data_IF_970515722148
#
_entry.id   IF_970515722148
#
_cell.length_a   1.000
_cell.length_b   1.000
_cell.length_c   1.000
_cell.angle_alpha   90.00
_cell.angle_beta   90.00
_cell.angle_gamma   90.00
#
_symmetry.space_group_name_H-M   'P 1'
#
loop_
_entity.id
_entity.type
_entity.pdbx_description
1 polymer ?
#
# COMPACT_ATOMS: atom_id res chain seq x y z
N UNK A 1 15.79 49.33 -23.86
CA UNK A 1 16.24 48.02 -22.54
C UNK A 1 15.63 47.99 -21.52
N UNK A 2 15.37 49.10 -20.68
CA UNK A 2 15.02 48.44 -19.51
C UNK A 2 14.00 48.30 -19.29
N UNK A 3 12.71 48.41 -19.84
CA UNK A 3 11.43 48.52 -20.01
C UNK A 3 10.95 46.79 -20.51
N UNK A 4 11.88 46.68 -21.10
CA UNK A 4 11.78 44.92 -21.39
C UNK A 4 12.71 43.86 -20.92
N UNK A 5 13.95 44.80 -19.71
CA UNK A 5 14.05 43.32 -18.90
C UNK A 5 13.36 43.28 -17.68
N UNK A 6 12.05 44.50 -17.64
CA UNK A 6 11.80 44.74 -16.36
C UNK A 6 10.39 43.98 -16.56
N UNK A 7 10.32 43.84 -17.96
CA UNK A 7 8.68 43.07 -17.94
C UNK A 7 8.67 41.64 -17.99
N UNK A 8 10.63 40.96 -18.48
CA UNK A 8 10.64 39.75 -18.46
C UNK A 8 10.66 38.98 -17.08
N UNK A 9 11.48 40.18 -16.39
CA UNK A 9 11.76 39.90 -14.82
C UNK A 9 10.37 39.35 -14.19
N UNK A 10 9.85 40.41 -14.35
CA UNK A 10 8.16 40.36 -13.56
C UNK A 10 7.23 39.37 -14.54
N UNK A 11 7.46 38.39 -15.72
CA UNK A 11 7.01 37.60 -16.16
C UNK A 11 7.64 36.16 -15.37
N UNK A 12 8.63 36.43 -15.19
CA UNK A 12 9.50 34.61 -14.89
C UNK A 12 8.94 35.25 -13.24
N UNK A 13 9.23 35.75 -12.64
CA UNK A 13 8.58 35.61 -11.25
C UNK A 13 7.05 35.70 -10.82
N UNK A 14 6.36 35.59 -11.85
CA UNK A 14 4.98 35.51 -11.79
C UNK A 14 4.94 33.97 -12.67
N UNK A 15 5.61 33.70 -13.07
CA UNK A 15 5.45 32.30 -13.39
C UNK A 15 5.73 31.34 -12.51
N UNK A 16 7.04 31.62 -11.53
CA UNK A 16 7.73 31.25 -10.67
C UNK A 16 6.85 31.05 -9.01
N UNK A 17 5.88 31.58 -9.04
CA UNK A 17 5.14 32.06 -8.02
C UNK A 17 3.74 31.21 -8.34
N UNK A 18 3.50 30.84 -9.33
CA UNK A 18 1.85 30.19 -9.65
C UNK A 18 2.80 28.61 -10.09
N UNK A 19 4.12 28.09 -10.44
CA UNK A 19 4.68 27.10 -10.21
C UNK A 19 4.68 26.92 -8.68
N UNK A 20 5.20 27.71 -8.19
CA UNK A 20 5.05 27.42 -6.43
C UNK A 20 3.78 27.42 -5.96
N UNK A 21 2.85 28.15 -6.11
CA UNK A 21 1.55 28.02 -5.80
C UNK A 21 0.78 26.72 -6.37
N UNK A 22 1.32 26.13 -7.41
CA UNK A 22 0.66 24.95 -7.67
C UNK A 22 1.11 24.01 -6.86
N UNK A 23 2.30 23.88 -6.47
CA UNK A 23 3.02 23.05 -6.24
C UNK A 23 2.63 22.79 -4.59
N UNK A 24 2.69 24.06 -3.74
CA UNK A 24 2.19 24.15 -2.89
C UNK A 24 0.52 23.61 -2.53
N UNK A 25 0.20 23.91 -3.74
CA UNK A 25 -1.84 23.17 -3.49
C UNK A 25 -1.95 22.09 -3.58
N UNK A 26 -1.06 21.27 -4.92
CA UNK A 26 -1.12 20.28 -4.97
C UNK A 26 -0.12 19.17 -4.00
N UNK A 27 0.93 19.06 -3.28
CA UNK A 27 1.37 18.88 -1.80
C UNK A 27 1.15 18.77 -0.75
N UNK A 28 -0.14 19.99 -0.44
CA UNK A 28 -1.57 20.11 0.55
C UNK A 28 -2.30 19.24 0.67
N UNK A 29 -2.84 18.99 -0.47
CA UNK A 29 -4.02 17.92 -0.71
C UNK A 29 -3.80 16.44 -0.97
N UNK A 30 -2.11 16.28 -1.37
CA UNK A 30 -1.97 14.85 -1.27
C UNK A 30 -1.64 14.13 0.16
N UNK A 31 -2.14 13.28 0.25
CA UNK A 31 -1.52 12.29 1.29
C UNK A 31 -0.52 11.79 1.14
N UNK A 32 0.11 11.02 2.21
CA UNK A 32 1.18 10.30 2.38
C UNK A 32 0.91 9.13 1.48
N UNK A 33 -0.12 8.25 1.91
CA UNK A 33 -0.42 7.13 0.92
C UNK A 33 -0.25 7.59 -0.34
N UNK A 34 -1.24 8.41 -1.03
CA UNK A 34 -1.21 8.92 -2.25
C UNK A 34 0.59 9.38 -3.10
N UNK A 35 1.29 10.33 -2.19
CA UNK A 35 2.88 10.25 -2.57
C UNK A 35 3.29 9.19 -2.37
N UNK A 36 3.22 7.79 -1.91
CA UNK A 36 3.91 6.94 -1.65
C UNK A 36 3.52 5.91 -3.27
N UNK A 37 2.55 6.20 -3.35
CA UNK A 37 1.67 5.69 -4.64
C UNK A 37 2.46 6.31 -5.73
N UNK A 38 2.46 7.45 -5.40
CA UNK A 38 3.12 7.82 -6.72
C UNK A 38 4.64 7.28 -7.15
N UNK A 39 5.55 6.76 -6.01
CA UNK A 39 6.86 6.24 -6.78
C UNK A 39 6.66 4.84 -6.53
N UNK A 40 5.51 3.81 -6.63
CA UNK A 40 4.87 2.75 -7.49
C UNK A 40 5.10 2.69 -8.91
N UNK A 41 5.98 1.28 -9.69
CA UNK A 41 6.49 1.19 -10.76
C UNK A 41 4.63 1.31 -11.75
N UNK A 42 4.37 2.17 -12.85
CA UNK A 42 3.48 2.24 -13.68
C UNK A 42 2.92 0.60 -14.09
N UNK A 43 2.97 -0.65 -13.87
CA UNK A 43 2.90 -1.45 -14.46
C UNK A 43 2.43 -2.17 -12.91
N UNK A 44 2.37 -1.64 -11.71
CA UNK A 44 2.00 -2.31 -10.62
C UNK A 44 0.40 -2.76 -10.45
N UNK A 45 0.35 -4.02 -10.12
CA UNK A 45 -0.52 -4.99 -9.73
C UNK A 45 -1.49 -4.95 -8.77
N UNK A 46 -0.44 -4.68 -7.91
CA UNK A 46 -0.88 -4.65 -6.48
C UNK A 46 0.17 -3.88 -5.49
N UNK A 47 -0.57 -3.12 -4.77
CA UNK A 47 0.00 -2.06 -3.76
C UNK A 47 -0.13 -2.40 -2.41
N UNK A 48 0.71 -2.51 -1.57
CA UNK A 48 0.66 -2.52 0.34
C UNK A 48 0.83 -1.47 0.96
N UNK A 49 0.30 -1.32 1.57
CA UNK A 49 0.43 0.20 2.39
C UNK A 49 0.66 -0.10 3.59
N UNK A 50 1.78 0.84 4.50
CA UNK A 50 1.57 0.66 5.97
C UNK A 50 2.12 1.95 6.62
N UNK A 51 1.40 2.75 7.13
CA UNK A 51 2.15 3.82 8.17
C UNK A 51 1.95 3.92 9.32
N UNK A 52 3.46 3.23 9.57
CA UNK A 52 4.02 2.40 10.62
C UNK A 52 4.28 3.88 11.66
N UNK A 53 4.19 4.62 11.42
CA UNK A 53 4.08 6.00 12.38
C UNK A 53 2.63 6.07 12.69
N UNK A 54 1.50 5.17 12.19
CA UNK A 54 -0.17 5.60 12.84
C UNK A 54 -0.15 4.44 13.49
N UNK A 55 0.83 3.38 13.20
CA UNK A 55 0.56 1.56 13.78
C UNK A 55 1.10 1.81 15.79
N UNK A 56 2.80 2.41 15.49
CA UNK A 56 2.97 2.77 16.59
C UNK A 56 2.32 3.54 17.35
N UNK A 57 1.03 4.68 16.90
CA UNK A 57 0.47 5.59 17.60
C UNK A 57 -0.78 5.20 18.31
N UNK A 58 -1.47 4.03 17.41
CA UNK A 58 -2.31 3.33 17.77
C UNK A 58 -2.48 2.00 19.15
N UNK A 59 -1.13 0.98 19.08
CA UNK A 59 -0.44 0.77 19.73
C UNK A 59 -0.09 0.99 21.41
N UNK A 60 0.45 2.89 21.20
CA UNK A 60 0.86 3.08 21.83
C UNK A 60 2.50 3.05 22.19
N UNK A 61 3.37 2.26 21.74
CA UNK A 61 4.20 1.59 21.26
C UNK A 61 5.36 2.58 21.25
N UNK A 62 6.10 3.39 21.85
CA UNK A 62 7.38 4.16 22.38
C UNK A 62 9.12 3.35 21.86
N UNK A 63 8.68 3.26 19.99
CA UNK A 63 9.72 2.73 19.55
C UNK A 63 10.13 3.60 18.79
N UNK A 64 12.05 3.21 18.45
CA UNK A 64 12.99 4.23 17.87
C UNK A 64 13.96 3.42 17.17
N UNK A 65 15.20 3.61 16.72
CA UNK A 65 16.29 2.62 16.05
C UNK A 65 17.03 2.21 16.89
N UNK A 66 16.65 2.26 18.08
CA UNK A 66 17.80 1.84 19.29
C UNK A 66 16.99 0.62 19.90
N UNK A 67 15.92 0.90 19.38
CA UNK A 67 14.65 -0.79 20.20
C UNK A 67 15.46 -1.82 20.25
N UNK A 68 14.71 -3.19 21.06
CA UNK A 68 15.64 -4.33 20.99
C UNK A 68 14.94 -4.75 19.83
N UNK A 69 14.82 -5.90 19.31
CA UNK A 69 14.09 -6.90 18.75
C UNK A 69 13.13 -7.15 18.76
N UNK A 70 13.47 -7.58 20.73
CA UNK A 70 12.14 -8.26 21.54
C UNK A 70 11.32 -7.03 21.50
N UNK A 71 11.31 -5.63 21.81
CA UNK A 71 10.20 -4.86 21.56
C UNK A 71 9.58 -4.73 20.44
N UNK A 72 10.80 -4.78 19.07
CA UNK A 72 9.78 -5.00 17.83
C UNK A 72 9.09 -5.67 17.56
N UNK A 73 8.96 -7.45 18.19
CA UNK A 73 8.51 -8.20 18.11
C UNK A 73 6.92 -8.17 19.08
N UNK A 74 7.37 -7.40 20.08
CA UNK A 74 5.81 -7.58 21.14
C UNK A 74 4.67 -6.10 20.59
N UNK A 75 5.60 -4.87 19.98
CA UNK A 75 5.25 -4.30 19.05
C UNK A 75 3.91 -4.63 17.90
N UNK A 76 4.86 -5.72 17.52
CA UNK A 76 3.86 -6.49 15.87
C UNK A 76 2.83 -7.23 16.07
N UNK A 77 3.47 -8.09 17.69
CA UNK A 77 2.26 -8.86 17.96
C UNK A 77 0.53 -8.10 18.38
N UNK A 78 0.97 -7.02 18.92
CA UNK A 78 -0.30 -5.73 19.32
C UNK A 78 -0.47 -5.17 18.15
N UNK A 79 0.40 -5.05 17.35
CA UNK A 79 -0.44 -4.54 15.58
C UNK A 79 -1.16 -5.37 14.62
N UNK A 80 -0.67 -6.91 15.51
CA UNK A 80 -1.22 -7.94 14.54
C UNK A 80 -3.14 -7.91 15.23
N UNK A 81 -2.49 -8.05 16.49
CA UNK A 81 -4.57 -8.34 17.16
C UNK A 81 -5.13 -7.12 17.31
N UNK A 82 -4.72 -6.34 16.50
CA UNK A 82 -5.51 -4.65 15.68
C UNK A 82 -6.02 -5.12 14.34
N UNK A 83 -5.32 -5.67 13.61
CA UNK A 83 -5.38 -6.36 12.30
C UNK A 83 -4.66 -5.11 11.33
N UNK A 84 -3.44 -4.68 11.81
CA UNK A 84 -2.96 -3.41 11.15
C UNK A 84 -1.79 -3.83 10.41
N UNK A 85 -1.39 -5.09 10.62
CA UNK A 85 0.52 -5.63 9.91
C UNK A 85 -0.19 -6.51 8.80
N UNK A 86 -0.79 -6.83 8.47
CA UNK A 86 -1.17 -7.62 7.36
C UNK A 86 -1.09 -7.15 5.73
N UNK A 87 -1.08 -6.32 5.81
CA UNK A 87 -0.16 -5.86 4.58
C UNK A 87 0.92 -5.57 4.50
N UNK A 88 1.72 -5.31 5.51
CA UNK A 88 3.44 -5.49 5.39
C UNK A 88 4.19 -6.58 5.00
N UNK A 89 5.18 -6.25 3.99
CA UNK A 89 6.06 -7.51 4.00
C UNK A 89 7.25 -7.13 5.10
N UNK A 90 7.22 -6.25 5.68
CA UNK A 90 8.47 -6.50 6.43
C UNK A 90 8.42 -6.69 7.86
N UNK A 91 6.74 -7.44 8.44
CA UNK A 91 6.89 -8.38 9.72
C UNK A 91 7.27 -9.62 10.01
N UNK A 92 7.87 -10.08 9.00
CA UNK A 92 8.50 -11.28 9.19
C UNK A 92 10.65 -10.85 9.20
N UNK A 93 10.64 -10.03 8.77
CA UNK A 93 12.15 -9.48 8.66
C UNK A 93 12.45 -8.73 9.53
N UNK A 94 11.31 -7.91 10.11
CA UNK A 94 11.11 -6.87 11.01
C UNK A 94 12.68 -6.90 12.63
N UNK A 95 12.90 -8.27 12.82
CA UNK A 95 13.67 -8.22 14.20
C UNK A 95 15.39 -8.25 13.65
N UNK A 96 15.22 -8.96 13.12
CA UNK A 96 16.70 -8.90 12.09
C UNK A 96 16.85 -7.61 11.61
N UNK A 97 16.09 -6.86 10.62
CA UNK A 97 16.14 -5.70 10.36
C UNK A 97 16.97 -4.68 10.76
N UNK A 98 15.41 -4.77 12.64
CA UNK A 98 16.00 -4.03 13.44
C UNK A 98 17.69 -4.44 13.90
N UNK A 99 18.10 -5.57 13.91
CA UNK A 99 19.40 -5.57 14.49
C UNK A 99 20.63 -5.67 13.57
N UNK A 100 20.14 -5.25 12.28
CA UNK A 100 21.48 -5.46 11.59
C UNK A 100 21.36 -4.18 10.53
N UNK A 101 20.61 -3.85 10.44
CA UNK A 101 20.06 -2.78 8.86
C UNK A 101 19.90 -0.85 9.32
N UNK A 102 19.90 -1.15 10.95
CA UNK A 102 19.18 0.64 11.33
C UNK A 102 17.74 0.81 11.02
N UNK A 103 17.17 0.18 10.33
CA UNK A 103 15.65 0.34 9.96
C UNK A 103 14.95 -0.93 10.25
N UNK A 104 13.40 -0.76 10.92
CA UNK A 104 12.82 -1.58 10.74
C UNK A 104 11.37 -0.94 11.12
N UNK A 105 9.98 -1.73 11.67
CA UNK A 105 8.98 -0.98 11.50
C UNK A 105 8.56 0.11 13.09
N UNK A 106 9.96 -0.36 13.79
CA UNK A 106 10.13 0.77 14.89
C UNK A 106 10.26 1.92 14.48
N UNK A 107 11.27 2.36 13.36
CA UNK A 107 11.63 3.42 13.09
C UNK A 107 11.11 4.15 11.71
N UNK A 108 10.80 3.27 10.62
CA UNK A 108 10.11 3.45 9.65
C UNK A 108 8.97 4.48 9.79
N UNK A 109 8.80 5.61 8.62
CA UNK A 109 7.32 6.39 8.99
C UNK A 109 6.29 5.64 8.11
N UNK A 110 6.99 4.91 7.01
CA UNK A 110 5.26 4.44 5.88
C UNK A 110 6.40 3.23 5.35
N UNK A 111 5.62 2.01 4.61
CA UNK A 111 5.56 1.53 3.62
C UNK A 111 4.70 0.95 2.89
N UNK A 112 5.93 0.83 1.82
CA UNK A 112 4.55 0.41 0.67
C UNK A 112 5.53 -0.34 -0.60
N UNK A 113 4.83 -1.60 -0.40
CA UNK A 113 5.18 -2.38 -0.74
C UNK A 113 3.95 -2.75 -2.54
N UNK A 114 4.92 -2.89 -3.80
CA UNK A 114 4.64 -3.01 -4.95
C UNK A 114 4.91 -4.13 -5.68
N UNK A 115 4.09 -4.68 -6.58
CA UNK A 115 4.20 -5.92 -7.23
C UNK A 115 3.60 -6.06 -8.59
N UNK A 116 4.01 -6.46 -9.79
CA UNK A 116 4.10 -6.67 -10.95
C UNK A 116 4.56 -7.98 -11.64
N UNK A 117 4.17 -8.49 -12.44
CA UNK A 117 4.41 -9.48 -13.25
C UNK A 117 5.74 -9.38 -13.51
N UNK A 118 6.90 -8.54 -13.38
CA UNK A 118 8.19 -8.20 -13.63
C UNK A 118 8.98 -8.45 -12.45
N UNK A 119 8.45 -7.94 -11.27
CA UNK A 119 9.10 -8.42 -10.48
C UNK A 119 8.80 -7.48 -8.87
N UNK A 120 8.84 -7.47 -7.34
CA UNK A 120 8.97 -6.72 -6.15
C UNK A 120 9.31 -5.63 -5.98
N UNK A 121 8.72 -4.60 -5.75
CA UNK A 121 9.90 -3.36 -4.53
C UNK A 121 9.08 -2.89 -3.39
N UNK A 122 9.55 -3.20 -2.34
CA UNK A 122 9.12 -2.60 -0.85
C UNK A 122 9.82 -1.04 -1.02
N UNK A 123 9.11 -0.25 -0.80
CA UNK A 123 10.07 1.25 -0.70
C UNK A 123 9.23 1.52 0.95
N UNK A 124 10.29 2.32 1.59
CA UNK A 124 10.29 2.91 3.18
C UNK A 124 10.55 3.99 2.86
N UNK A 125 10.19 5.37 3.77
CA UNK A 125 10.44 6.16 4.05
C UNK A 125 10.90 6.23 5.40
N UNK A 126 12.16 6.60 5.31
CA UNK A 126 12.58 7.30 7.13
C UNK A 126 13.04 8.71 7.29
N UNK A 127 13.16 9.15 8.60
CA UNK A 127 13.45 10.07 9.04
C UNK A 127 14.62 10.84 8.27
N UNK A 128 14.74 12.42 7.84
CA UNK A 128 15.72 12.68 6.87
C UNK A 128 16.90 12.17 7.32
N UNK A 129 17.58 12.15 8.68
CA UNK A 129 18.69 11.92 8.57
C UNK A 129 19.63 10.49 8.94
N UNK A 130 18.90 9.30 8.50
CA UNK A 130 19.34 7.76 8.90
C UNK A 130 20.55 7.30 7.90
N UNK A 131 20.31 7.94 6.68
CA UNK A 131 20.57 7.11 5.26
C UNK A 131 21.69 6.41 4.95
N UNK A 132 22.60 7.46 5.71
CA UNK A 132 24.21 7.23 5.56
C UNK A 132 24.60 6.09 6.99
N UNK A 133 23.64 6.17 7.80
CA UNK A 133 24.15 4.81 8.86
C UNK A 133 23.58 3.55 7.65
N UNK A 134 22.21 3.78 7.63
CA UNK A 134 21.79 2.49 6.76
C UNK A 134 22.68 2.15 5.58
N UNK A 135 23.60 2.39 5.00
CA UNK A 135 24.75 2.37 3.87
C UNK A 135 25.70 1.48 5.31
N UNK A 136 25.96 2.40 6.17
CA UNK A 136 27.42 1.60 6.63
C UNK A 136 26.76 0.40 7.87
N UNK A 137 25.77 0.10 7.60
CA UNK A 137 25.26 -1.22 8.40
C UNK A 137 24.54 -1.85 7.12
N UNK A 138 24.52 -1.90 5.87
CA UNK A 138 24.74 -2.54 4.91
C UNK A 138 25.72 -3.17 4.72
N UNK A 139 27.10 -2.53 4.83
CA UNK A 139 28.00 -2.96 4.32
C UNK A 139 29.13 -3.92 5.81
N UNK A 140 28.51 -3.70 6.97
CA UNK A 140 28.88 -4.20 7.86
C UNK A 140 28.02 -5.45 7.76
N UNK A 141 26.73 -5.33 6.97
CA UNK A 141 25.99 -6.65 7.14
C UNK A 141 26.70 -7.22 5.74
N UNK A 142 27.47 -7.46 4.88
CA UNK A 142 28.42 -8.14 4.18
C UNK A 142 27.53 -7.61 2.73
N UNK A 143 26.67 -6.15 2.98
CA UNK A 143 26.37 -5.83 1.09
C UNK A 143 27.36 -5.23 0.12
N UNK A 144 27.41 -5.72 -1.05
CA UNK A 144 28.22 -4.75 -1.08
C UNK A 144 27.81 -3.37 -2.25
N UNK A 145 28.81 -2.50 -2.09
CA UNK A 145 28.19 -0.95 -2.01
C UNK A 145 27.83 -0.37 -3.80
N UNK A 146 27.23 0.16 -4.21
CA UNK A 146 27.20 -0.15 -5.99
C UNK A 146 28.56 1.23 -6.07
N UNK A 147 29.64 1.41 -7.28
CA UNK A 147 29.89 2.24 -7.40
C UNK A 147 29.06 3.78 -8.30
N UNK A 148 27.72 3.83 -7.40
CA UNK A 148 27.47 5.29 -8.50
C UNK A 148 26.28 5.43 -7.28
N UNK A 149 26.09 6.48 -6.77
CA UNK A 149 25.48 7.10 -5.18
C UNK A 149 24.10 6.45 -5.45
N UNK A 150 22.99 6.62 -6.87
CA UNK A 150 21.94 6.13 -7.11
C UNK A 150 21.86 4.43 -7.45
N UNK A 151 23.04 3.78 -7.35
CA UNK A 151 22.93 2.27 -7.83
C UNK A 151 22.34 1.53 -6.80
N UNK A 152 22.69 0.06 -7.04
CA UNK A 152 21.85 -1.15 -6.05
C UNK A 152 22.80 -1.92 -5.20
N UNK A 153 22.94 -2.10 -4.16
CA UNK A 153 23.63 -2.58 -3.20
C UNK A 153 23.02 -4.39 -3.21
N UNK A 154 24.21 -4.81 -3.12
CA UNK A 154 24.44 -6.30 -3.59
C UNK A 154 24.62 -7.11 -2.53
N UNK A 155 23.21 -8.00 -1.92
CA UNK A 155 23.43 -8.87 -0.69
C UNK A 155 23.45 -9.72 -1.83
N UNK A 156 22.77 -10.19 -2.10
CA UNK A 156 22.35 -11.62 -3.54
C UNK A 156 21.77 -12.57 -2.88
N UNK A 157 21.32 -14.05 -2.98
CA UNK A 157 20.30 -14.97 -2.54
C UNK A 157 21.24 -16.42 -1.23
N UNK A 158 22.74 -15.72 -1.46
CA UNK A 158 23.30 -16.31 -0.59
C UNK A 158 23.70 -15.86 1.02
N UNK A 159 23.56 -14.46 0.77
CA UNK A 159 23.41 -13.57 2.40
C UNK A 159 22.58 -13.35 3.18
N UNK A 160 21.65 -13.59 2.70
CA UNK A 160 20.08 -13.00 3.60
C UNK A 160 20.03 -14.11 4.49
N UNK A 161 20.46 -15.42 3.89
CA UNK A 161 20.35 -16.71 5.42
C UNK A 161 21.67 -16.63 6.34
N UNK A 162 22.76 -15.87 6.07
CA UNK A 162 23.69 -15.95 6.88
C UNK A 162 23.57 -14.75 7.86
N UNK A 163 23.06 -13.80 7.46
CA UNK A 163 22.38 -12.64 8.36
C UNK A 163 21.11 -13.03 9.15
N UNK A 164 20.28 -13.68 8.58
CA UNK A 164 18.77 -13.97 9.33
C UNK A 164 18.10 -15.13 8.63
N UNK A 165 17.49 -16.27 8.93
CA UNK A 165 16.19 -17.11 8.31
C UNK A 165 15.45 -16.43 7.99
N UNK A 166 14.81 -15.66 8.46
CA UNK A 166 13.76 -14.87 8.69
C UNK A 166 13.77 -13.77 7.67
N UNK A 167 14.57 -12.89 6.97
CA UNK A 167 14.58 -12.42 5.75
C UNK A 167 14.12 -12.32 5.09
N UNK A 168 13.14 -11.53 4.43
CA UNK A 168 12.21 -12.23 3.24
C UNK A 168 13.24 -11.63 1.47
N UNK A 169 13.06 -12.45 0.50
CA UNK A 169 13.59 -12.23 -0.96
C UNK A 169 13.36 -10.67 -1.06
N UNK A 170 12.57 -10.05 -0.77
CA UNK A 170 12.79 -8.69 -1.13
C UNK A 170 13.72 -8.11 -1.06
N UNK A 171 14.78 -8.20 0.63
CA UNK A 171 16.12 -7.43 0.71
C UNK A 171 17.36 -7.86 0.41
N UNK A 172 17.07 -8.38 -1.01
CA UNK A 172 18.48 -9.34 -1.70
C UNK A 172 19.03 -7.71 -2.50
N UNK A 173 18.31 -6.95 -2.14
CA UNK A 173 19.34 -5.77 -2.90
C UNK A 173 18.31 -4.62 -2.69
N UNK A 174 19.36 -3.27 -2.38
CA UNK A 174 18.95 -2.61 -1.37
C UNK A 174 19.50 -1.07 -2.69
N UNK A 175 18.52 -0.40 -2.37
CA UNK A 175 18.76 1.27 -3.42
C UNK A 175 17.95 2.55 -1.72
N UNK A 176 18.86 3.45 -1.60
CA UNK A 176 19.05 4.39 -1.26
C UNK A 176 18.66 5.66 -1.86
N UNK A 177 17.64 6.04 -1.64
CA UNK A 177 17.31 7.54 -2.68
C UNK A 177 17.77 9.01 -0.78
N UNK A 178 18.54 9.41 -1.53
CA UNK A 178 18.96 10.15 0.02
C UNK A 178 18.27 11.67 -0.22
N UNK A 179 17.74 11.90 -1.80
CA UNK A 179 17.57 13.37 -2.01
C UNK A 179 15.54 12.92 -1.35
N UNK A 180 15.09 12.08 -1.46
CA UNK A 180 13.56 11.75 -1.21
C UNK A 180 13.59 10.88 0.19
N UNK A 181 14.78 10.65 1.20
CA UNK A 181 14.75 9.97 2.18
C UNK A 181 14.38 8.54 2.32
N UNK A 182 14.13 7.65 1.12
CA UNK A 182 14.09 6.21 1.13
C UNK A 182 15.25 5.41 1.05
N UNK A 183 14.36 3.80 1.46
CA UNK A 183 15.44 3.27 1.08
C UNK A 183 13.94 2.15 0.10
N UNK A 184 14.80 1.74 -1.00
CA UNK A 184 14.04 0.66 -1.86
C UNK A 184 14.54 -0.92 -1.79
N UNK A 185 13.86 -1.84 -1.60
CA UNK A 185 14.42 -3.40 -1.48
C UNK A 185 13.76 -4.05 -2.63
N UNK A 186 14.32 -4.73 -3.12
CA UNK A 186 13.49 -5.84 -4.20
C UNK A 186 14.56 -7.22 -3.95
N UNK A 187 13.46 -8.41 -4.55
CA UNK A 187 14.13 -9.85 -4.79
C UNK A 187 14.81 -9.70 -6.13
N UNK A 188 14.74 -8.76 -7.15
CA UNK A 188 15.66 -8.61 -7.96
C UNK A 188 16.33 -6.92 -8.30
N UNK A 189 17.51 -7.22 -8.34
CA UNK A 189 18.38 -6.18 -8.85
C UNK A 189 18.39 -4.90 -10.68
N UNK A 190 17.95 -6.14 -11.17
CA UNK A 190 17.30 -5.15 -12.57
C UNK A 190 16.38 -4.52 -12.47
N UNK A 191 15.48 -5.02 -11.67
CA UNK A 191 14.22 -4.32 -11.88
C UNK A 191 14.11 -3.23 -10.88
N UNK A 192 14.54 -3.55 -9.74
CA UNK A 192 14.96 -2.37 -8.67
C UNK A 192 15.67 -1.20 -9.42
N UNK A 193 16.89 -1.34 -10.09
CA UNK A 193 17.36 -0.50 -10.97
C UNK A 193 16.29 0.28 -12.12
N UNK A 194 15.55 -0.15 -12.73
CA UNK A 194 14.24 0.24 -13.11
C UNK A 194 13.63 1.16 -12.25
N UNK A 195 13.17 0.78 -10.85
CA UNK A 195 12.13 1.53 -10.27
C UNK A 195 13.22 3.20 -10.03
N UNK A 196 14.41 2.69 -9.62
CA UNK A 196 14.84 3.95 -8.95
C UNK A 196 14.93 4.88 -10.24
N UNK A 197 15.33 4.35 -11.26
CA UNK A 197 15.33 5.37 -12.78
C UNK A 197 13.85 5.87 -13.23
N UNK A 198 13.09 5.37 -12.63
CA UNK A 198 11.81 5.98 -13.57
C UNK A 198 10.73 6.45 -12.22
N UNK A 199 11.53 6.40 -11.30
CA UNK A 199 10.79 7.18 -10.04
C UNK A 199 10.18 8.84 -10.03
N UNK A 200 9.13 8.59 -9.77
CA UNK A 200 8.47 10.13 -10.20
C UNK A 200 7.93 10.54 -11.64
N UNK A 201 8.85 9.57 -12.71
CA UNK A 201 8.72 9.82 -13.95
C UNK A 201 7.35 8.95 -14.46
N UNK A 202 7.29 7.76 -13.57
CA UNK A 202 6.08 6.99 -13.86
C UNK A 202 4.84 7.26 -12.89
N UNK A 203 3.59 6.57 -13.74
CA UNK A 203 2.43 7.04 -12.87
C UNK A 203 1.54 5.90 -13.31
N UNK A 204 0.83 5.39 -12.28
CA UNK A 204 0.50 4.02 -11.74
C UNK A 204 -0.87 4.70 -12.81
N UNK A 205 -1.99 3.92 -13.42
CA UNK A 205 -3.02 3.75 -14.06
C UNK A 205 -4.01 4.68 -13.57
N UNK A 206 -4.74 5.17 -14.31
CA UNK A 206 -6.01 6.32 -13.44
C UNK A 206 -6.88 5.54 -12.44
N UNK A 207 -7.49 4.29 -13.01
CA UNK A 207 -8.27 3.53 -11.84
C UNK A 207 -7.49 3.11 -10.62
N UNK A 208 -6.18 2.60 -10.80
CA UNK A 208 -5.51 2.70 -9.22
C UNK A 208 -5.01 3.47 -8.73
N UNK A 209 -4.60 5.27 -9.29
CA UNK A 209 -4.82 6.25 -8.48
C UNK A 209 -6.06 6.80 -7.62
N UNK A 210 -7.15 6.50 -8.76
CA UNK A 210 -8.60 7.10 -8.63
C UNK A 210 -8.79 6.40 -6.98
N UNK A 211 -8.65 5.46 -7.24
CA UNK A 211 -8.81 4.25 -5.81
C UNK A 211 -8.18 4.53 -4.49
N UNK A 212 -7.00 4.84 -4.74
CA UNK A 212 -5.81 5.17 -3.80
C UNK A 212 -6.27 6.82 -3.38
N UNK A 213 -6.46 7.58 -4.01
CA UNK A 213 -6.88 9.06 -3.77
C UNK A 213 -8.52 8.92 -2.71
N UNK A 214 -8.98 8.23 -3.38
CA UNK A 214 -10.27 8.18 -2.07
C UNK A 214 -10.47 6.77 -1.02
N UNK A 215 -9.12 6.39 -1.01
CA UNK A 215 -8.75 6.00 0.47
C UNK A 215 -8.18 6.83 1.13
N UNK A 216 -7.61 7.86 0.81
CA UNK A 216 -7.49 9.08 1.90
C UNK A 216 -6.43 8.94 2.17
N UNK A 217 -5.91 8.58 3.82
CA UNK A 217 -5.17 8.37 4.80
C UNK A 217 -4.80 7.68 5.46
N UNK A 218 -5.10 6.01 4.97
CA UNK A 218 -5.28 4.79 5.53
C UNK A 218 -3.71 4.38 7.06
N UNK A 219 -4.21 3.83 7.75
CA UNK A 219 -3.29 3.49 8.14
C UNK A 219 -2.98 2.41 7.47
N UNK A 220 -3.32 1.20 7.26
CA UNK A 220 -2.95 0.43 6.18
C UNK A 220 -4.15 0.16 4.98
N UNK A 221 -3.23 -0.58 3.70
CA UNK A 221 -3.98 -0.57 2.72
C UNK A 221 -3.90 -2.03 1.87
N UNK A 222 -4.50 -2.21 1.27
CA UNK A 222 -4.22 -3.24 -0.05
C UNK A 222 -5.13 -2.20 -0.92
N UNK A 223 -4.29 -2.61 -2.13
CA UNK A 223 -4.54 -2.23 -4.04
C UNK A 223 -4.43 -3.08 -4.63
N UNK A 224 -5.31 -2.98 -5.68
CA UNK A 224 -4.93 -4.10 -6.84
C UNK A 224 -6.03 -3.00 -8.09
N UNK A 225 -5.15 -3.63 -9.31
CA UNK A 225 -5.77 -3.42 -10.73
C UNK A 225 -6.85 -3.92 -10.68
N UNK A 226 -7.73 -3.89 -11.54
CA UNK A 226 -9.25 -5.25 -12.16
C UNK A 226 -8.80 -5.98 -12.37
N UNK A 227 -8.09 -6.61 -13.18
CA UNK A 227 -7.32 -7.77 -13.70
C UNK A 227 -6.84 -8.78 -12.34
N UNK A 228 -5.87 -8.41 -11.72
CA UNK A 228 -5.74 -8.41 -10.22
C UNK A 228 -6.53 -8.79 -9.18
N UNK A 229 -7.43 -7.67 -8.95
CA UNK A 229 -8.60 -7.94 -8.34
C UNK A 229 -9.60 -9.31 -8.90
N UNK A 230 -9.75 -8.54 -10.01
CA UNK A 230 -10.69 -10.27 -10.32
C UNK A 230 -10.09 -11.86 -10.20
N UNK A 231 -9.24 -11.78 -10.26
CA UNK A 231 -7.95 -12.66 -10.05
C UNK A 231 -8.20 -13.51 -8.60
N UNK A 232 -7.64 -12.79 -7.67
CA UNK A 232 -6.91 -12.85 -6.24
C UNK A 232 -8.05 -12.67 -5.06
N UNK A 233 -9.47 -12.14 -5.69
CA UNK A 233 -10.43 -11.81 -4.72
C UNK A 233 -12.11 -12.72 -5.51
N UNK A 234 -11.47 -13.32 -6.55
CA UNK A 234 -12.44 -13.79 -7.09
C UNK A 234 -13.67 -14.95 -6.33
N UNK A 235 -14.64 -15.15 -6.89
CA UNK A 235 -15.42 -16.55 -5.93
C UNK A 235 -14.82 -18.04 -6.88
N UNK A 236 -14.78 -17.89 -7.72
CA UNK A 236 -13.80 -19.43 -8.33
C UNK A 236 -12.58 -19.87 -7.52
N UNK A 237 -12.22 -19.33 -6.73
CA UNK A 237 -11.43 -19.48 -6.32
C UNK A 237 -11.64 -20.28 -4.45
N UNK A 238 -13.18 -20.33 -4.41
CA UNK A 238 -13.56 -20.77 -3.36
C UNK A 238 -14.02 -22.72 -3.90
N UNK A 239 -14.74 -23.34 -3.09
CA UNK A 239 -15.38 -24.83 -3.18
C UNK A 239 -16.91 -24.33 -4.39
N UNK A 240 -16.67 -25.73 -4.74
CA UNK A 240 -17.58 -25.78 -5.86
C UNK A 240 -19.59 -25.43 -5.31
N UNK A 241 -19.68 -25.70 -3.92
CA UNK A 241 -20.92 -25.26 -2.84
C UNK A 241 -20.89 -23.77 -2.92
N UNK A 242 -20.04 -23.37 -2.67
CA UNK A 242 -19.90 -21.57 -1.92
C UNK A 242 -19.82 -20.94 -3.52
N UNK A 243 -19.31 -21.45 -4.23
CA UNK A 243 -19.51 -20.75 -6.01
C UNK A 243 -21.00 -21.23 -6.08
N UNK A 244 -21.59 -21.59 -5.87
CA UNK A 244 -23.34 -22.13 -6.49
C UNK A 244 -24.25 -21.33 -5.44
N UNK A 245 -23.44 -20.62 -4.08
CA UNK A 245 -24.66 -19.79 -3.37
C UNK A 245 -24.02 -18.35 -3.66
N UNK A 246 -23.13 -17.95 -3.63
CA UNK A 246 -22.70 -16.96 -4.60
C UNK A 246 -23.31 -16.64 -5.75
N UNK A 247 -23.26 -17.59 -6.74
CA UNK A 247 -23.76 -17.39 -8.37
C UNK A 247 -25.54 -16.62 -7.81
N UNK A 248 -25.97 -17.92 -6.65
CA UNK A 248 -27.60 -16.76 -6.16
C UNK A 248 -27.73 -15.60 -5.69
N UNK A 249 -26.75 -15.47 -4.59
CA UNK A 249 -26.29 -14.56 -3.98
C UNK A 249 -25.81 -13.06 -4.81
N UNK A 250 -25.50 -13.22 -5.90
CA UNK A 250 -25.08 -12.08 -7.06
C UNK A 250 -26.55 -11.96 -7.95
N UNK A 251 -27.27 -13.27 -8.45
CA UNK A 251 -28.26 -13.05 -9.10
C UNK A 251 -29.58 -12.43 -8.26
N UNK A 252 -29.59 -12.68 -6.68
CA UNK A 252 -30.53 -11.50 -5.97
C UNK A 252 -30.03 -10.20 -5.66
N UNK A 253 -29.01 -9.79 -5.41
CA UNK A 253 -28.69 -8.80 -5.94
C UNK A 253 -28.60 -7.98 -6.56
N UNK A 254 -28.36 -8.18 -7.67
CA UNK A 254 -28.63 -7.93 -9.34
C UNK A 254 -27.18 -7.68 -9.82
N UNK A 255 -27.34 -6.74 -10.71
CA UNK A 255 -26.19 -6.82 -11.57
C UNK A 255 -24.81 -6.33 -11.12
N UNK A 256 -23.43 -7.46 -11.24
CA UNK A 256 -22.37 -6.77 -10.85
C UNK A 256 -21.38 -6.75 -11.71
N UNK A 257 -21.05 -5.65 -12.01
CA UNK A 257 -19.84 -5.64 -13.32
C UNK A 257 -18.38 -5.55 -12.63
N UNK A 258 -17.62 -6.22 -13.45
CA UNK A 258 -16.32 -6.39 -13.35
C UNK A 258 -15.31 -4.95 -12.99
N UNK A 259 -14.88 -4.54 -11.93
CA UNK A 259 -13.90 -3.46 -11.42
C UNK A 259 -12.93 -3.45 -12.34
N UNK A 260 -12.33 -1.82 -12.76
CA UNK A 260 -10.91 -1.66 -12.97
C UNK A 260 -9.84 -1.65 -12.02
N UNK A 261 -10.41 -1.46 -10.78
CA UNK A 261 -9.47 -1.19 -9.50
C UNK A 261 -9.81 -1.28 -7.90
N UNK A 262 -9.30 -1.77 -7.42
CA UNK A 262 -9.86 -2.20 -5.81
C UNK A 262 -9.00 -1.96 -5.13
N UNK A 263 -9.63 -0.64 -3.86
CA UNK A 263 -8.76 -0.83 -3.09
C UNK A 263 -9.58 -1.39 -1.12
N UNK A 264 -8.72 -1.49 -0.43
CA UNK A 264 -8.93 -2.06 0.88
C UNK A 264 -8.16 -0.99 1.95
N UNK A 265 -8.73 -0.32 2.94
CA UNK A 265 -8.09 0.19 3.83
C UNK A 265 -8.76 0.18 5.07
N UNK A 266 -7.55 0.49 6.18
CA UNK A 266 -8.12 0.50 7.36
C UNK A 266 -7.38 2.35 7.86
N UNK A 267 -9.05 2.99 8.44
CA UNK A 267 -8.91 4.47 8.61
C UNK A 267 -8.83 4.80 9.70
N UNK A 268 -8.16 5.79 9.94
CA UNK A 268 -7.71 6.09 11.71
C UNK A 268 -8.81 5.88 12.29
N UNK A 269 -9.94 6.01 12.32
CA UNK A 269 -10.35 5.52 13.15
C UNK A 269 -11.50 3.85 13.18
N UNK A 270 -10.53 2.95 12.96
CA UNK A 270 -11.06 1.63 12.85
C UNK A 270 -12.07 1.37 11.53
N UNK A 271 -12.60 2.00 10.68
CA UNK A 271 -13.35 1.63 9.90
C UNK A 271 -12.59 0.95 8.82
N UNK A 272 -13.18 -0.02 7.95
CA UNK A 272 -12.61 -0.37 7.14
C UNK A 272 -13.34 -0.15 5.72
N UNK A 273 -12.67 0.46 4.38
CA UNK A 273 -13.00 1.03 3.58
C UNK A 273 -12.94 0.10 2.37
N UNK A 274 -13.36 0.03 1.64
CA UNK A 274 -13.37 -0.88 0.33
C UNK A 274 -13.87 0.37 -0.72
N UNK A 275 -13.08 0.40 -1.89
CA UNK A 275 -12.87 1.47 -3.09
C UNK A 275 -12.85 0.65 -4.12
N UNK A 276 -13.85 0.79 -5.04
CA UNK A 276 -14.36 -0.12 -6.31
C UNK A 276 -13.93 1.00 -7.53
N UNK A 277 -13.54 1.02 -8.18
CA UNK A 277 -13.58 1.61 -9.82
C UNK A 277 -14.18 0.73 -10.73
N UNK A 278 -14.77 1.04 -11.38
CA UNK A 278 -15.43 0.80 -12.93
C UNK A 278 -15.65 1.63 -14.32
N UNK A 279 -16.07 1.09 -14.89
CA UNK A 279 -15.90 1.51 -16.30
C UNK A 279 -16.53 3.30 -16.50
N UNK A 280 -17.66 3.23 -15.45
CA UNK A 280 -18.61 4.38 -15.87
C UNK A 280 -19.26 4.86 -14.40
N UNK A 281 -19.82 5.95 -14.61
CA UNK A 281 -20.64 6.25 -13.14
C UNK A 281 -22.21 5.83 -13.48
N UNK A 282 -22.25 4.81 -14.29
CA UNK A 282 -23.95 4.35 -14.44
C UNK A 282 -23.56 3.05 -13.65
N UNK A 283 -22.21 2.52 -14.03
CA UNK A 283 -21.94 1.19 -13.15
C UNK A 283 -21.78 1.32 -12.11
N UNK A 284 -21.13 2.25 -11.73
CA UNK A 284 -20.69 2.83 -10.09
C UNK A 284 -22.19 2.80 -9.49
N UNK A 285 -23.03 3.74 -9.66
CA UNK A 285 -24.19 3.61 -9.46
C UNK A 285 -25.09 2.06 -9.32
N UNK A 286 -25.27 1.45 -10.24
CA UNK A 286 -25.74 0.09 -10.27
C UNK A 286 -25.04 -0.30 -9.01
N UNK A 287 -23.58 -1.14 -9.29
CA UNK A 287 -22.93 -1.54 -8.34
C UNK A 287 -23.20 -0.93 -6.81
N UNK A 288 -23.38 0.12 -6.32
CA UNK A 288 -23.35 0.35 -5.30
C UNK A 288 -24.17 -0.46 -4.41
N UNK A 289 -25.53 -0.48 -4.81
CA UNK A 289 -26.45 -1.35 -4.20
C UNK A 289 -26.24 -2.87 -4.45
N UNK A 290 -25.67 -3.44 -4.98
CA UNK A 290 -25.66 -4.85 -5.23
C UNK A 290 -25.02 -5.27 -4.60
N UNK A 291 -23.62 -4.31 -4.29
CA UNK A 291 -22.14 -4.51 -3.86
C UNK A 291 -22.41 -4.49 -2.35
N UNK A 292 -23.22 -3.55 -1.75
CA UNK A 292 -24.00 -3.50 -0.34
C UNK A 292 -25.08 -4.74 0.09
N UNK A 293 -25.63 -4.79 -0.90
CA UNK A 293 -26.18 -6.47 -0.26
C UNK A 293 -25.12 -6.91 -0.18
N UNK A 294 -24.52 -7.75 -1.20
CA UNK A 294 -23.22 -8.73 -0.72
C UNK A 294 -22.16 -8.63 0.41
N UNK A 295 -22.10 -7.77 0.90
CA UNK A 295 -21.38 -7.12 1.65
C UNK A 295 -22.06 -7.27 3.39
N UNK A 296 -23.50 -7.31 2.70
CA UNK A 296 -24.67 -7.29 3.95
C UNK A 296 -24.94 -8.53 4.63
N UNK A 297 -25.01 -10.06 3.88
CA UNK A 297 -25.22 -10.93 3.86
C UNK A 297 -24.06 -12.13 3.93
N UNK A 298 -24.77 -13.71 3.84
CA UNK A 298 -23.60 -14.40 3.48
C UNK A 298 -22.08 -14.50 2.89
N UNK A 299 -21.16 -15.04 3.89
CA UNK A 299 -19.51 -14.91 3.12
C UNK A 299 -19.33 -16.31 2.68
N UNK A 300 -19.62 -16.86 1.41
CA UNK A 300 -19.52 -18.17 0.84
C UNK A 300 -17.86 -17.62 0.69
N UNK A 301 -17.06 -19.20 0.83
CA UNK A 301 -15.86 -19.24 0.65
C UNK A 301 -14.78 -18.29 1.89
N UNK A 302 -15.42 -18.01 2.82
CA UNK A 302 -15.18 -17.37 3.87
C UNK A 302 -15.61 -17.73 5.41
N UNK A 303 -16.44 -18.42 5.02
CA UNK A 303 -17.39 -19.08 6.22
C UNK A 303 -18.08 -18.37 6.90
N UNK A 304 -19.86 -18.31 7.55
CA UNK A 304 -20.21 -17.82 8.06
C UNK A 304 -20.58 -16.32 7.09
N UNK A 305 -21.38 -15.62 7.86
CA UNK A 305 -21.92 -14.48 7.47
C UNK A 305 -20.86 -13.19 7.62
N UNK A 306 -20.71 -12.03 6.70
CA UNK A 306 -20.36 -10.98 6.63
C UNK A 306 -20.14 -10.21 8.20
N UNK A 307 -21.96 -10.11 8.01
CA UNK A 307 -22.67 -9.43 9.20
C UNK A 307 -22.08 -10.07 10.69
N UNK A 308 -21.60 -11.00 10.98
CA UNK A 308 -20.53 -11.58 12.14
C UNK A 308 -19.75 -10.88 12.63
N UNK A 309 -19.15 -10.07 11.27
CA UNK A 309 -17.49 -9.20 11.29
C UNK A 309 -17.50 -8.26 11.35
N UNK A 310 -18.44 -7.48 10.71
CA UNK A 310 -18.77 -5.84 10.13
C UNK A 310 -20.03 -5.61 10.18
N UNK A 311 -20.39 -4.34 10.35
CA UNK A 311 -21.62 -4.13 9.28
C UNK A 311 -21.23 -2.80 7.99
N UNK A 312 -22.35 -2.83 7.31
CA UNK A 312 -22.10 -1.37 6.61
C UNK A 312 -22.76 -0.53 6.84
N UNK A 313 -21.81 0.54 7.13
CA UNK A 313 -22.10 1.57 7.65
C UNK A 313 -22.91 3.22 6.82
N UNK A 314 -22.21 2.58 5.30
CA UNK A 314 -22.57 3.43 3.55
C UNK A 314 -21.88 2.91 2.54
N UNK A 315 -22.95 3.26 1.74
CA UNK A 315 -22.50 2.34 0.22
C UNK A 315 -23.03 3.91 -0.38
N UNK A 316 -22.00 3.86 -0.73
CA UNK A 316 -22.26 5.14 -1.95
C UNK A 316 -21.26 5.46 -3.52
N UNK A 317 -21.66 6.07 -4.41
CA UNK A 317 -21.67 5.90 -5.61
C UNK A 317 -21.03 7.55 -5.79
N UNK A 318 -19.43 7.78 -6.53
CA UNK A 318 -19.61 8.97 -6.93
C UNK A 318 -18.21 8.99 -7.83
N UNK A 319 -18.77 9.94 -8.99
CA UNK A 319 -18.11 9.65 -10.29
C UNK A 319 -18.19 7.92 -10.78
N UNK A 320 -17.02 7.23 -11.30
CA UNK A 320 -16.74 5.55 -11.98
C UNK A 320 -16.20 5.08 -10.22
N UNK A 321 -16.60 5.22 -9.19
CA UNK A 321 -15.96 5.09 -7.67
C UNK A 321 -17.12 4.33 -7.36
N UNK A 322 -17.26 3.50 -6.39
CA UNK A 322 -18.29 2.92 -4.86
C UNK A 322 -17.36 2.79 -4.15
N UNK A 323 -17.94 3.07 -3.07
CA UNK A 323 -17.15 3.53 -1.55
C UNK A 323 -18.17 2.12 -0.46
N UNK A 324 -17.90 1.24 -0.02
CA UNK A 324 -18.15 1.19 1.03
C UNK A 324 -17.46 1.29 2.52
N UNK A 325 -17.89 1.84 3.46
CA UNK A 325 -17.47 1.76 4.20
C UNK A 325 -18.40 0.79 5.39
N UNK A 326 -16.93 0.05 6.14
CA UNK A 326 -16.77 -1.19 6.64
C UNK A 326 -17.21 -0.49 8.20
N UNK A 327 -17.84 -1.71 9.12
CA UNK A 327 -17.65 -0.71 10.57
C UNK A 327 -17.51 -2.38 11.24
N UNK A 328 -16.23 -2.33 11.72
CA UNK A 328 -15.36 -3.85 12.31
C UNK A 328 -16.20 -4.39 13.91
N UNK A 329 -16.71 -5.06 13.79
CA UNK A 329 -16.91 -6.03 15.28
C UNK A 329 -15.66 -5.87 15.83
N UNK A 330 -15.85 -5.89 17.26
CA UNK A 330 -15.04 -5.89 18.23
C UNK A 330 -14.02 -6.87 17.79
N UNK A 331 -12.45 -7.52 18.00
CA UNK A 331 -11.77 -8.77 17.57
C UNK A 331 -11.80 -9.14 16.55
N UNK A 332 -12.78 -8.44 15.23
CA UNK A 332 -12.76 -9.33 13.91
C UNK A 332 -11.96 -8.55 13.61
N UNK A 333 -10.80 -9.60 12.31
CA UNK A 333 -9.98 -9.49 11.55
C UNK A 333 -10.05 -8.80 10.07
N UNK A 334 -11.25 -7.96 9.77
CA UNK A 334 -11.77 -7.60 8.69
C UNK A 334 -11.55 -7.21 7.42
N UNK A 335 -9.73 -6.13 7.96
CA UNK A 335 -9.33 -6.29 6.69
C UNK A 335 -8.18 -7.60 5.82
N UNK A 336 -7.75 -8.59 7.30
CA UNK A 336 -7.21 -9.51 6.78
C UNK A 336 -8.22 -10.44 5.85
N UNK A 337 -9.39 -10.63 6.66
CA UNK A 337 -10.06 -11.42 5.62
C UNK A 337 -10.56 -10.78 4.33
N UNK A 338 -10.50 -9.87 3.95
CA UNK A 338 -10.68 -9.16 2.71
C UNK A 338 -10.22 -8.97 1.77
N UNK A 339 -8.69 -8.40 2.28
CA UNK A 339 -7.61 -8.36 1.22
C UNK A 339 -7.23 -9.00 0.75
N UNK A 340 -7.37 -10.41 0.92
CA UNK A 340 -7.51 -11.75 0.08
C UNK A 340 -8.35 -12.85 -0.43
N UNK A 341 -8.01 -13.97 -0.94
CA UNK A 341 -9.10 -14.89 -1.10
C UNK A 341 -10.39 -14.39 -1.57
N UNK A 342 -11.60 -15.17 -1.63
CA UNK A 342 -12.60 -15.12 -2.61
C UNK A 342 -13.37 -13.77 -1.35
N UNK A 343 -13.74 -13.35 -2.51
CA UNK A 343 -14.82 -12.04 -1.26
C UNK A 343 -15.55 -11.46 -2.16
N UNK A 344 -16.92 -12.00 -1.85
CA UNK A 344 -18.34 -12.68 -2.52
C UNK A 344 -18.64 -10.64 -3.07
N UNK A 345 -18.67 -10.05 -2.12
CA UNK A 345 -19.16 -8.46 -2.91
C UNK A 345 -18.04 -7.76 -3.85
N UNK A 346 -16.40 -8.41 -3.68
CA UNK A 346 -15.37 -7.17 -4.82
C UNK A 346 -15.42 -8.76 -6.07
N UNK A 347 -16.53 -9.55 -6.29
CA UNK A 347 -16.19 -10.50 -7.50
C UNK A 347 -16.59 -9.75 -8.75
N UNK A 348 -15.93 -10.70 -9.70
CA UNK A 348 -16.36 -10.58 -10.54
C UNK A 348 -16.61 -11.76 -11.47
#
# INVERSE_FOLDING_TARGET
>A
MTVVVVAVVGLALLAALAVVGVHWWRDRDTTAFAQAASYAPADAARLSWTDWAAVRGKTGADLDATSSADDVQGFLDDAFDQDLTSASALVQSAPVLQAHFGFSPANVEWELFSQSTAGAVVILRLPDDDLDAVGDDLEDAGFTRPGTEDGVWIGGDSLLPEIGADLSPELQYVALDADRGLVLTSDRSDYLQQVVDGMGDDHLSDPVRSVVEASGEPVTAAVYDGDNACSTLAMSQADADDQATADRLVEEAGTVDPMTAYALSVQPGGHVRAVMAFASDDQARTNAASRAALAAGPAPGQGGDFTDRFSVGSATAEGDLVTLDLVPRSGEYVFSDLSSGPVLFATC
#
